data_IF_665806494691
#
_entry.id   IF_665806494691
#
_cell.length_a   1.000
_cell.length_b   1.000
_cell.length_c   1.000
_cell.angle_alpha   90.00
_cell.angle_beta   90.00
_cell.angle_gamma   90.00
#
_symmetry.space_group_name_H-M   'P 1'
#
loop_
_entity.id
_entity.type
_entity.pdbx_description
1 polymer ?
#
# COMPACT_ATOMS: atom_id res chain seq x y z
N UNK A 1 -22.19 2.64 -14.21
CA UNK A 1 -21.92 3.63 -12.92
C UNK A 1 -22.06 4.09 -12.34
N UNK A 2 -22.98 3.45 -10.88
CA UNK A 2 -23.54 4.82 -10.35
C UNK A 2 -22.80 5.87 -9.38
N UNK A 3 -22.61 7.16 -9.37
CA UNK A 3 -21.47 8.24 -9.39
C UNK A 3 -21.09 7.67 -7.95
N UNK A 4 -22.03 6.81 -6.70
CA UNK A 4 -21.78 6.98 -5.64
C UNK A 4 -20.60 5.27 -5.89
N UNK A 5 -21.11 4.56 -6.38
CA UNK A 5 -19.74 4.00 -6.67
C UNK A 5 -18.11 4.32 -7.46
N UNK A 6 -18.42 4.90 -8.35
CA UNK A 6 -17.15 5.90 -8.49
C UNK A 6 -16.51 5.98 -7.49
N UNK A 7 -17.22 7.19 -6.78
CA UNK A 7 -16.53 8.04 -5.24
C UNK A 7 -15.64 6.81 -4.62
N UNK A 8 -16.54 5.54 -3.83
CA UNK A 8 -16.43 4.78 -3.21
C UNK A 8 -14.83 3.86 -3.94
N UNK A 9 -14.80 3.52 -5.02
CA UNK A 9 -13.59 3.32 -5.88
C UNK A 9 -12.31 4.26 -5.53
N UNK A 10 -12.68 5.60 -6.53
CA UNK A 10 -11.44 6.11 -5.87
C UNK A 10 -11.20 6.40 -4.30
N UNK A 11 -11.67 6.39 -2.97
CA UNK A 11 -11.48 6.37 -1.74
C UNK A 11 -10.33 5.11 -1.57
N UNK A 12 -11.37 4.13 -1.78
CA UNK A 12 -10.45 2.55 -1.74
C UNK A 12 -9.36 2.25 -2.46
N UNK A 13 -9.31 2.90 -3.28
CA UNK A 13 -7.70 3.31 -4.75
C UNK A 13 -6.98 3.94 -3.55
N UNK A 14 -7.05 5.18 -3.32
CA UNK A 14 -6.12 5.66 -1.93
C UNK A 14 -5.50 5.08 -0.91
N UNK A 15 -7.06 4.39 -0.24
CA UNK A 15 -6.46 3.96 0.73
C UNK A 15 -5.44 2.55 0.21
N UNK A 16 -5.50 1.97 -0.77
CA UNK A 16 -5.06 1.01 -1.78
C UNK A 16 -3.28 1.36 -1.57
N UNK A 17 -3.58 2.36 -1.60
CA UNK A 17 -1.80 3.25 -2.12
C UNK A 17 -0.52 2.92 -0.88
N UNK A 18 -1.61 3.56 0.04
CA UNK A 18 -1.26 3.60 1.44
C UNK A 18 -0.55 2.16 2.35
N UNK A 19 -1.56 1.13 1.79
CA UNK A 19 -1.41 0.03 2.03
C UNK A 19 -0.37 -0.78 1.56
N UNK A 20 0.03 -0.49 0.17
CA UNK A 20 0.61 -1.10 -0.56
C UNK A 20 2.21 -0.47 0.06
N UNK A 21 2.18 0.71 0.05
CA UNK A 21 3.77 0.90 0.65
C UNK A 21 4.54 0.84 1.66
N UNK A 22 3.31 -0.01 2.83
CA UNK A 22 3.69 -0.28 3.88
C UNK A 22 3.76 -1.85 4.15
N UNK A 23 3.36 -2.76 3.47
CA UNK A 23 3.52 -4.29 2.64
C UNK A 23 4.71 -4.24 2.07
N UNK A 24 4.96 -3.10 1.24
CA UNK A 24 5.81 -3.22 0.14
C UNK A 24 7.04 -3.05 1.22
N UNK A 25 7.28 -1.73 2.23
CA UNK A 25 8.41 -1.79 3.03
C UNK A 25 8.60 -2.85 3.85
N UNK A 26 7.60 -3.69 4.75
CA UNK A 26 7.47 -4.82 5.27
C UNK A 26 8.39 -5.81 4.28
N UNK A 27 8.04 -6.12 3.23
CA UNK A 27 7.94 -7.25 2.22
C UNK A 27 9.83 -7.11 2.12
N UNK A 28 10.13 -6.06 1.74
CA UNK A 28 12.00 -5.36 1.37
C UNK A 28 12.65 -6.15 2.90
N UNK A 29 12.04 -5.72 3.79
CA UNK A 29 12.75 -5.68 5.30
C UNK A 29 12.43 -7.28 5.64
N UNK A 30 11.94 -8.24 5.40
CA UNK A 30 11.78 -9.35 5.70
C UNK A 30 12.75 -10.06 4.79
N UNK A 31 12.61 -9.62 3.62
CA UNK A 31 13.71 -10.45 2.61
C UNK A 31 15.26 -9.81 2.20
N UNK A 32 15.61 -8.84 3.06
CA UNK A 32 16.82 -7.91 2.20
C UNK A 32 17.77 -8.88 2.56
N UNK A 33 17.94 -9.64 3.51
CA UNK A 33 19.22 -10.69 3.41
C UNK A 33 19.43 -11.66 2.68
N UNK A 34 18.18 -12.16 2.02
CA UNK A 34 18.38 -13.19 1.00
C UNK A 34 18.94 -12.13 -0.14
N UNK A 35 19.60 -13.64 -1.28
CA UNK A 35 20.02 -13.57 -2.54
C UNK A 35 19.29 -12.49 -3.41
N UNK A 36 19.63 -12.04 -4.02
CA UNK A 36 19.22 -10.75 -4.91
C UNK A 36 18.05 -11.53 -5.69
N UNK A 37 18.47 -12.65 -6.75
CA UNK A 37 17.64 -13.38 -6.98
C UNK A 37 16.25 -13.92 -6.79
N UNK A 38 16.51 -14.35 -5.16
CA UNK A 38 15.39 -14.75 -4.31
C UNK A 38 14.44 -13.31 -4.10
N UNK A 39 15.08 -12.36 -3.23
CA UNK A 39 14.47 -11.24 -3.58
C UNK A 39 13.66 -10.55 -4.42
N UNK A 40 13.74 -10.93 -5.99
CA UNK A 40 13.64 -10.54 -7.20
C UNK A 40 12.28 -11.78 -7.20
N UNK A 41 12.47 -12.45 -7.06
CA UNK A 41 10.84 -13.61 -7.58
C UNK A 41 10.04 -12.88 -6.08
N UNK A 42 10.43 -12.71 -5.18
CA UNK A 42 9.17 -12.49 -3.92
C UNK A 42 8.86 -11.23 -4.76
N UNK A 43 9.20 -10.37 -4.43
CA UNK A 43 8.98 -9.07 -4.84
C UNK A 43 8.19 -9.00 -5.91
N UNK A 44 7.89 -9.57 -6.98
CA UNK A 44 7.31 -10.20 -8.21
C UNK A 44 6.12 -11.12 -7.49
N UNK A 45 5.99 -11.61 -7.06
CA UNK A 45 5.39 -12.43 -6.36
C UNK A 45 4.03 -11.67 -5.76
N UNK A 46 4.56 -10.90 -4.66
CA UNK A 46 3.78 -9.62 -3.87
C UNK A 46 3.35 -9.06 -4.76
N UNK A 47 3.76 -8.26 -5.71
CA UNK A 47 3.19 -7.15 -6.48
C UNK A 47 2.15 -7.84 -7.41
N UNK A 48 2.29 -9.20 -7.89
CA UNK A 48 1.42 -9.72 -8.69
C UNK A 48 0.06 -10.08 -7.97
N UNK A 49 0.12 -10.31 -6.89
CA UNK A 49 -0.96 -10.72 -5.36
C UNK A 49 -1.50 -9.62 -5.01
N UNK A 50 -0.72 -8.47 -4.94
CA UNK A 50 -1.25 -7.39 -5.02
C UNK A 50 -2.02 -6.96 -6.19
N UNK A 51 -1.57 -6.75 -7.64
CA UNK A 51 -2.50 -6.62 -8.95
C UNK A 51 -4.09 -7.36 -8.29
N UNK A 52 -3.59 -8.73 -8.41
CA UNK A 52 -4.94 -9.48 -8.00
C UNK A 52 -6.08 -8.69 -6.71
N UNK A 53 -5.89 -8.89 -5.71
CA UNK A 53 -6.48 -8.18 -4.78
C UNK A 53 -7.07 -7.00 -5.06
N UNK A 54 -6.44 -6.22 -5.65
CA UNK A 54 -6.97 -4.45 -5.86
C UNK A 54 -7.99 -5.24 -7.08
N UNK A 55 -7.74 -5.66 -8.13
CA UNK A 55 -8.81 -6.58 -9.19
C UNK A 55 -9.88 -6.66 -8.16
N UNK A 56 -9.94 -7.58 -7.81
CA UNK A 56 -11.04 -8.27 -6.33
C UNK A 56 -11.74 -7.45 -5.92
N UNK A 57 -10.92 -6.37 -5.20
CA UNK A 57 -11.80 -5.53 -4.38
C UNK A 57 -12.71 -4.64 -5.24
N UNK A 58 -12.10 -3.97 -6.35
CA UNK A 58 -12.73 -3.50 -7.80
C UNK A 58 -14.05 -4.02 -7.88
N UNK A 59 -13.80 -5.43 -8.04
CA UNK A 59 -15.07 -6.28 -8.31
C UNK A 59 -15.92 -6.60 -7.65
N UNK A 60 -16.18 -6.20 -6.78
CA UNK A 60 -16.93 -6.24 -5.37
C UNK A 60 -17.64 -4.78 -5.61
N UNK A 61 -17.02 -3.77 -5.82
CA UNK A 61 -17.72 -2.53 -5.78
C UNK A 61 -18.48 -2.32 -7.06
N UNK A 62 -17.79 -2.64 -8.35
CA UNK A 62 -18.42 -2.27 -9.49
C UNK A 62 -17.83 -3.40 -10.96
N UNK A 63 -18.70 -4.28 -10.24
CA UNK A 63 -18.53 -5.49 -11.17
C UNK A 63 -16.87 -5.86 -11.79
N UNK A 64 -16.12 -5.06 -12.12
CA UNK A 64 -14.68 -5.29 -12.52
C UNK A 64 -14.57 -4.04 -13.66
N UNK A 65 -14.95 -3.23 -13.39
CA UNK A 65 -15.23 -1.92 -14.42
C UNK A 65 -13.57 -1.34 -14.41
N UNK A 66 -12.73 -1.60 -14.20
CA UNK A 66 -11.34 -1.13 -13.84
C UNK A 66 -11.26 0.35 -15.22
N UNK A 67 -11.37 1.34 -14.20
CA UNK A 67 -10.76 2.79 -15.23
C UNK A 67 -9.70 3.44 -14.96
N UNK A 68 -8.33 3.27 -15.98
CA UNK A 68 -7.04 4.37 -15.86
C UNK A 68 -6.95 5.15 -14.78
N UNK A 69 -8.19 6.07 -14.43
CA UNK A 69 -7.93 6.95 -13.69
C UNK A 69 -8.24 6.30 -11.94
N UNK A 70 -8.14 5.59 -11.83
CA UNK A 70 -8.47 4.94 -10.24
C UNK A 70 -6.75 4.45 -9.91
N UNK A 71 -5.87 4.62 -10.69
CA UNK A 71 -4.50 4.86 -10.55
C UNK A 71 -3.62 5.88 -9.71
N UNK A 72 -4.87 6.88 -9.94
CA UNK A 72 -4.14 8.55 -9.81
C UNK A 72 -4.52 8.29 -8.69
N UNK A 73 -5.16 8.16 -7.50
CA UNK A 73 -5.74 7.77 -6.20
C UNK A 73 -4.68 7.02 -5.36
N UNK A 74 -4.62 5.57 -6.29
CA UNK A 74 -3.36 4.87 -5.61
C UNK A 74 -1.71 5.67 -5.62
N UNK A 75 -1.27 5.93 -6.29
CA UNK A 75 -0.02 7.16 -6.26
C UNK A 75 -0.24 7.86 -5.48
N UNK A 76 -1.10 8.43 -5.39
CA UNK A 76 -1.63 9.80 -4.30
C UNK A 76 -1.46 9.17 -2.93
N UNK A 77 -2.03 8.52 -2.88
CA UNK A 77 -1.78 7.60 -1.37
C UNK A 77 -0.81 6.85 -1.12
N UNK A 78 -0.24 6.25 -2.00
CA UNK A 78 1.43 5.38 -1.95
C UNK A 78 2.49 7.38 -1.50
N UNK A 79 2.25 8.06 -2.41
CA UNK A 79 3.05 9.67 -1.80
C UNK A 79 2.84 9.97 -0.63
N UNK A 80 1.55 9.90 -0.25
CA UNK A 80 1.39 10.58 0.89
C UNK A 80 2.05 9.68 2.38
N UNK A 81 1.72 8.61 1.97
CA UNK A 81 1.81 7.22 2.85
C UNK A 81 3.37 7.52 2.99
N UNK A 82 4.18 7.84 1.67
CA UNK A 82 5.74 7.83 1.86
C UNK A 82 6.24 9.04 2.10
N UNK A 83 5.55 10.17 2.46
CA UNK A 83 5.72 11.85 2.80
C UNK A 83 5.94 11.47 4.74
N UNK A 84 4.59 10.47 4.73
CA UNK A 84 4.60 10.08 6.44
C UNK A 84 4.94 9.11 7.08
N UNK A 85 6.05 8.50 6.44
CA UNK A 85 6.87 7.35 7.07
C UNK A 85 7.89 7.64 7.52
N UNK A 86 8.66 8.99 7.76
CA UNK A 86 9.32 9.46 8.60
C UNK A 86 8.99 10.27 10.04
N UNK A 87 7.64 10.72 10.08
CA UNK A 87 6.90 11.14 11.03
C UNK A 87 6.61 10.17 11.76
N UNK A 88 6.27 9.31 11.09
CA UNK A 88 5.49 7.97 11.63
C UNK A 88 6.84 7.60 12.77
N UNK A 89 7.63 7.35 11.89
CA UNK A 89 9.10 6.59 12.80
C UNK A 89 9.53 7.45 14.23
N UNK A 90 9.92 8.71 13.96
CA UNK A 90 10.03 9.86 14.41
C UNK A 90 8.94 9.87 15.75
N UNK A 91 7.37 9.68 15.58
CA UNK A 91 7.16 9.81 16.79
C UNK A 91 7.32 8.03 17.74
N UNK A 92 7.01 7.27 16.48
CA UNK A 92 7.49 5.54 17.49
C UNK A 92 8.65 5.84 18.36
N UNK A 93 9.94 6.38 17.84
CA UNK A 93 10.71 6.56 18.62
C UNK A 93 10.98 7.27 19.80
N UNK A 94 10.10 8.45 19.68
CA UNK A 94 9.46 8.89 20.94
C UNK A 94 8.65 8.49 22.00
N UNK A 95 8.07 8.04 21.49
CA UNK A 95 6.70 6.88 22.34
C UNK A 95 7.99 5.62 23.05
N UNK A 96 8.92 5.18 22.25
CA UNK A 96 9.53 4.09 23.02
C UNK A 96 11.00 4.95 23.48
N UNK A 97 10.96 6.01 23.39
CA UNK A 97 11.95 6.82 24.46
C UNK A 97 11.66 7.37 25.96
N UNK A 98 10.18 8.08 25.58
CA UNK A 98 9.32 8.34 26.77
C UNK A 98 9.07 6.73 27.60
N UNK A 99 8.54 5.39 27.27
CA UNK A 99 8.31 4.65 27.60
C UNK A 99 9.88 3.53 28.60
N UNK A 100 11.19 4.52 27.78
CA UNK A 100 12.50 3.90 28.79
C UNK A 100 12.79 4.65 29.79
N UNK A 101 12.15 5.68 30.22
CA UNK A 101 12.51 6.77 30.95
C UNK A 101 11.87 6.10 32.36
N UNK A 102 10.32 6.02 32.47
CA UNK A 102 10.26 4.85 34.01
C UNK A 102 10.00 3.79 33.86
#
# INVERSE_FOLDING_TARGET
MSPLSIILVLLISLVYGVIFLILSLLNYKLFEKFSIIFQFLITLLFSFDFGMIYLLIIYKINYGCFHIYYLIPIILGFYIAYKFKNSAVNFCKYFKNKRKKY
#
